data_IF_236350768632
#
_entry.id   IF_236350768632
#
_cell.length_a   1.000
_cell.length_b   1.000
_cell.length_c   1.000
_cell.angle_alpha   90.00
_cell.angle_beta   90.00
_cell.angle_gamma   90.00
#
_symmetry.space_group_name_H-M   'P 1'
#
loop_
_entity.id
_entity.type
_entity.pdbx_description
1 polymer ?
#
# COMPACT_ATOMS: atom_id res chain seq x y z
N UNK A 1 2.93 -52.08 -51.00
CA UNK A 1 3.21 -50.46 -50.48
C UNK A 1 2.63 -50.60 -48.74
N UNK A 2 3.61 -50.58 -48.23
CA UNK A 2 3.50 -50.44 -46.31
C UNK A 2 3.67 -48.93 -46.24
N UNK A 3 2.31 -48.21 -45.36
CA UNK A 3 2.38 -47.16 -44.98
C UNK A 3 2.52 -47.31 -44.00
N UNK A 4 3.74 -46.01 -43.58
CA UNK A 4 4.58 -45.84 -42.27
C UNK A 4 3.52 -44.35 -41.35
N UNK A 5 2.87 -45.02 -40.49
CA UNK A 5 2.11 -43.56 -39.39
C UNK A 5 3.50 -42.89 -39.09
N UNK A 6 4.04 -41.73 -39.38
CA UNK A 6 4.54 -40.82 -38.60
C UNK A 6 3.35 -40.80 -37.17
N UNK A 7 4.18 -40.86 -35.77
CA UNK A 7 3.65 -40.66 -34.77
C UNK A 7 4.17 -39.05 -34.24
N UNK A 8 3.83 -37.82 -34.40
CA UNK A 8 4.34 -37.11 -33.77
C UNK A 8 3.84 -36.84 -32.32
N UNK A 9 4.95 -36.60 -31.47
CA UNK A 9 4.63 -36.10 -30.00
C UNK A 9 4.32 -35.25 -29.85
N UNK A 10 3.27 -35.44 -28.83
CA UNK A 10 2.23 -33.81 -28.51
C UNK A 10 3.15 -33.46 -27.30
N UNK A 11 3.88 -32.56 -27.37
CA UNK A 11 4.40 -32.20 -26.48
C UNK A 11 3.42 -31.56 -24.96
N UNK A 12 3.04 -32.13 -24.08
CA UNK A 12 2.08 -31.21 -23.13
C UNK A 12 2.50 -30.13 -22.82
N UNK A 13 2.15 -28.73 -23.28
CA UNK A 13 2.14 -27.69 -22.63
C UNK A 13 2.50 -27.83 -20.96
N UNK A 14 2.92 -27.94 -20.37
CA UNK A 14 3.48 -28.13 -18.55
C UNK A 14 3.15 -27.03 -18.29
N UNK A 15 1.19 -26.48 -17.95
CA UNK A 15 1.07 -24.83 -17.35
C UNK A 15 2.11 -24.69 -16.06
N UNK A 16 2.41 -23.43 -16.56
CA UNK A 16 3.18 -23.02 -15.34
C UNK A 16 2.63 -23.20 -13.77
N UNK A 17 3.12 -23.49 -12.56
CA UNK A 17 2.59 -23.51 -11.39
C UNK A 17 2.05 -22.28 -11.09
N UNK A 18 0.24 -22.15 -10.52
CA UNK A 18 0.21 -20.77 -10.46
C UNK A 18 0.44 -20.71 -9.30
N UNK A 19 0.87 -19.39 -9.11
CA UNK A 19 1.76 -18.42 -8.41
C UNK A 19 0.93 -18.47 -7.26
N UNK A 20 0.97 -18.70 -5.46
CA UNK A 20 0.06 -19.02 -4.73
C UNK A 20 0.70 -17.54 -4.06
N UNK A 21 -0.25 -17.01 -3.50
CA UNK A 21 -0.33 -15.83 -2.64
C UNK A 21 -0.04 -15.76 -1.17
N UNK A 22 -0.26 -17.15 -0.70
CA UNK A 22 0.55 -16.87 0.54
C UNK A 22 1.54 -17.01 1.28
N UNK A 23 2.01 -15.83 1.58
CA UNK A 23 3.56 -15.68 2.24
C UNK A 23 2.95 -15.07 3.94
N UNK A 24 4.13 -15.67 4.80
CA UNK A 24 3.56 -15.23 6.35
C UNK A 24 5.61 -14.85 6.40
N UNK A 25 5.10 -13.70 7.11
CA UNK A 25 6.79 -12.86 7.69
C UNK A 25 6.51 -12.96 9.30
N UNK A 26 6.76 -13.34 10.15
CA UNK A 26 6.92 -13.13 11.48
C UNK A 26 8.08 -12.67 12.04
N UNK A 27 7.96 -11.97 13.45
CA UNK A 27 9.30 -11.34 13.82
C UNK A 27 8.61 -11.03 15.45
N UNK A 28 9.37 -9.95 16.10
CA UNK A 28 8.96 -9.51 16.91
C UNK A 28 9.59 -8.29 17.19
N UNK A 29 8.57 -7.42 17.96
CA UNK A 29 8.32 -5.83 18.05
C UNK A 29 8.22 -5.35 19.38
N UNK A 30 9.06 -4.85 20.17
CA UNK A 30 8.83 -4.47 21.45
C UNK A 30 8.64 -5.57 22.39
N UNK A 31 9.57 -6.83 22.08
CA UNK A 31 9.32 -8.17 22.95
C UNK A 31 8.17 -9.05 22.17
N UNK A 32 7.29 -8.40 21.48
CA UNK A 32 5.93 -9.17 21.58
C UNK A 32 6.07 -9.67 20.02
N UNK A 33 5.44 -10.72 19.78
CA UNK A 33 5.02 -11.24 18.62
C UNK A 33 4.34 -10.34 17.60
N UNK A 34 5.00 -10.40 16.37
CA UNK A 34 4.19 -9.57 14.78
C UNK A 34 4.55 -10.32 14.07
N UNK A 35 2.87 -10.75 13.00
CA UNK A 35 2.78 -11.69 12.00
C UNK A 35 2.21 -10.58 11.13
N UNK A 36 2.78 -10.67 9.92
CA UNK A 36 2.04 -9.78 8.55
C UNK A 36 2.01 -11.21 7.43
N UNK A 37 0.70 -11.51 6.77
CA UNK A 37 0.37 -12.42 6.46
C UNK A 37 0.06 -11.54 4.75
N UNK A 38 0.26 -12.24 3.83
CA UNK A 38 -0.76 -12.27 2.76
C UNK A 38 -1.26 -13.46 2.04
N UNK A 39 -2.43 -13.19 1.07
CA UNK A 39 -3.02 -14.20 0.97
C UNK A 39 -3.40 -14.29 -0.40
N UNK A 40 -3.64 -15.97 -1.36
CA UNK A 40 -3.94 -15.96 -2.84
C UNK A 40 -5.37 -14.97 -3.29
N UNK A 41 -6.01 -14.48 -2.53
CA UNK A 41 -6.83 -13.42 -3.06
C UNK A 41 -6.57 -12.37 -3.15
N UNK A 42 -5.66 -11.48 -2.75
CA UNK A 42 -5.35 -10.07 -3.04
C UNK A 42 -3.86 -9.70 -3.68
N UNK A 43 -3.42 -10.64 -4.47
CA UNK A 43 -2.11 -10.54 -5.45
C UNK A 43 -0.88 -9.97 -4.48
N UNK A 44 -0.68 -10.39 -3.60
CA UNK A 44 0.28 -9.62 -2.86
C UNK A 44 0.29 -8.61 -1.81
N UNK A 45 -1.11 -7.64 -2.10
CA UNK A 45 -1.45 -7.08 -0.69
C UNK A 45 -1.40 -7.59 0.96
N UNK A 46 -1.05 -7.16 1.44
CA UNK A 46 -0.88 -7.29 3.11
C UNK A 46 -2.21 -7.50 3.92
N UNK A 47 -2.67 -8.91 3.64
CA UNK A 47 -4.18 -9.05 4.21
C UNK A 47 -4.27 -8.83 6.25
N UNK A 48 -3.18 -9.22 6.89
CA UNK A 48 -3.08 -8.66 8.22
C UNK A 48 -1.72 -8.64 8.36
N UNK A 49 -2.10 -7.70 9.87
CA UNK A 49 -0.65 -7.06 10.30
C UNK A 49 -1.59 -7.90 12.10
N UNK A 50 -0.90 -8.76 12.41
CA UNK A 50 -0.98 -9.12 13.68
C UNK A 50 0.08 -9.09 14.76
N UNK A 51 0.03 -7.83 16.19
CA UNK A 51 0.88 -7.83 16.65
C UNK A 51 0.42 -7.77 18.39
N UNK A 52 0.98 -8.78 19.27
CA UNK A 52 0.86 -9.06 20.59
C UNK A 52 -0.68 -9.89 20.52
N UNK A 53 -1.27 -10.56 19.32
CA UNK A 53 -2.46 -10.91 19.23
C UNK A 53 -3.86 -10.45 18.96
N UNK A 54 -3.43 -8.86 18.58
CA UNK A 54 -4.64 -7.91 17.94
C UNK A 54 -4.36 -7.57 16.74
N UNK A 55 -5.67 -7.71 15.78
CA UNK A 55 -5.12 -7.31 14.22
C UNK A 55 -5.47 -5.87 13.81
N UNK A 56 -4.43 -5.25 13.47
CA UNK A 56 -4.36 -4.15 13.00
C UNK A 56 -5.20 -3.76 11.44
N UNK A 57 -5.22 -4.59 10.48
CA UNK A 57 -6.32 -4.93 8.83
C UNK A 57 -7.43 -5.07 9.34
N UNK A 58 -8.36 -4.14 8.34
CA UNK A 58 -9.29 -4.74 8.17
C UNK A 58 -9.65 -5.21 6.50
N UNK A 59 -9.36 -6.09 6.41
CA UNK A 59 -9.06 -6.94 4.55
C UNK A 59 -10.32 -7.55 4.39
N UNK A 60 -11.45 -6.33 4.57
CA UNK A 60 -12.65 -7.14 4.22
C UNK A 60 -13.28 -7.30 2.93
N UNK A 61 -12.37 -6.60 1.92
CA UNK A 61 -13.10 -6.48 0.42
C UNK A 61 -11.62 -6.50 -0.37
N UNK A 62 -11.49 -5.94 -1.69
CA UNK A 62 -10.32 -6.10 -2.31
C UNK A 62 -9.81 -4.52 -1.98
N UNK A 63 -10.20 -3.53 -1.32
CA UNK A 63 -10.27 -2.29 -1.58
C UNK A 63 -9.45 -1.84 0.07
N UNK A 64 -9.68 -2.85 0.78
CA UNK A 64 -8.99 -2.03 2.26
C UNK A 64 -7.94 -3.59 2.96
N UNK A 65 -6.75 -3.00 2.57
CA UNK A 65 -5.72 -3.74 3.09
C UNK A 65 -4.46 -2.78 3.83
N UNK A 66 -3.58 -3.29 4.15
CA UNK A 66 -2.23 -2.38 4.16
C UNK A 66 -2.14 -2.90 2.42
N UNK A 67 -1.51 -1.84 1.93
CA UNK A 67 -1.29 -1.80 0.39
C UNK A 67 -1.14 -0.46 -0.32
N UNK A 68 -0.79 -0.32 -1.61
CA UNK A 68 -0.31 0.66 -2.61
C UNK A 68 -1.14 1.02 -3.36
N UNK A 69 -1.30 2.13 -3.88
CA UNK A 69 -2.44 2.85 -5.08
C UNK A 69 -1.31 3.72 -6.01
N UNK A 70 -1.82 3.99 -7.37
CA UNK A 70 -1.38 5.04 -7.81
C UNK A 70 -2.96 6.01 -8.26
N UNK A 71 -3.42 7.08 -8.09
CA UNK A 71 -3.80 7.94 -8.81
C UNK A 71 -3.23 8.69 -9.74
N UNK A 72 -3.85 8.74 -11.04
CA UNK A 72 -3.11 9.68 -12.29
C UNK A 72 -4.18 10.63 -12.84
N UNK A 73 -3.46 11.31 -13.73
CA UNK A 73 -4.28 12.47 -14.50
C UNK A 73 -4.25 11.49 -15.75
N UNK A 74 -5.06 11.30 -16.93
CA UNK A 74 -4.68 11.63 -18.59
C UNK A 74 -5.01 12.19 -19.61
N UNK A 75 -4.28 12.86 -20.39
CA UNK A 75 -4.03 14.21 -20.66
C UNK A 75 -4.34 15.07 -20.54
N UNK A 76 -4.16 15.76 -18.74
CA UNK A 76 -4.14 16.57 -17.79
C UNK A 76 -5.97 16.61 -17.08
N UNK A 77 -6.32 15.54 -17.45
CA UNK A 77 -7.46 15.26 -16.42
C UNK A 77 -7.54 14.42 -15.45
N UNK A 78 -8.05 15.24 -14.20
CA UNK A 78 -7.62 14.30 -13.02
C UNK A 78 -8.94 14.33 -12.32
N UNK A 79 -9.14 12.77 -12.22
CA UNK A 79 -10.58 12.92 -11.32
C UNK A 79 -10.08 11.73 -10.09
N UNK A 80 -10.49 11.93 -8.83
CA UNK A 80 -10.20 10.63 -7.51
C UNK A 80 -10.36 9.12 -8.65
N UNK A 81 -10.04 8.48 -8.24
CA UNK A 81 -10.13 7.36 -8.74
C UNK A 81 -10.57 6.76 -9.68
N UNK A 82 -10.08 8.05 -10.99
CA UNK A 82 -10.74 7.27 -12.30
C UNK A 82 -9.79 7.06 -12.90
N UNK A 83 -8.61 6.83 -12.87
CA UNK A 83 -7.62 6.20 -13.14
C UNK A 83 -6.38 5.92 -12.22
N UNK A 84 -6.90 4.71 -11.77
CA UNK A 84 -6.27 4.18 -10.09
C UNK A 84 -5.96 3.21 -9.61
N UNK A 85 -4.92 2.57 -10.65
CA UNK A 85 -4.07 1.41 -10.59
C UNK A 85 -3.79 1.54 -9.23
N UNK A 86 -4.58 -0.28 -8.14
CA UNK A 86 -4.60 -0.42 -6.81
C UNK A 86 -3.85 -2.21 -6.70
N UNK A 87 -3.20 -2.45 -5.93
CA UNK A 87 -2.18 -3.62 -5.25
C UNK A 87 -3.39 -4.73 -5.39
N UNK A 88 -4.43 -4.34 -4.80
CA UNK A 88 -5.15 -5.78 -4.38
C UNK A 88 -6.42 -6.19 -5.02
N UNK A 89 -6.23 -5.16 -6.24
CA UNK A 89 -7.21 -5.40 -7.14
C UNK A 89 -8.63 -4.38 -6.96
N UNK A 90 -9.40 -4.71 -7.84
CA UNK A 90 -10.98 -3.85 -8.34
C UNK A 90 -11.28 -3.76 -7.60
N UNK A 91 -12.59 -2.80 -7.77
CA UNK A 91 -14.04 -2.49 -6.49
C UNK A 91 -14.87 -3.49 -6.99
N UNK A 92 -14.57 -3.83 -8.31
CA UNK A 92 -15.63 -5.83 -9.18
C UNK A 92 -14.87 -6.77 -8.35
N UNK A 93 -14.00 -6.93 -7.59
CA UNK A 93 -13.52 -8.02 -7.14
C UNK A 93 -14.27 -8.43 -5.65
N UNK A 94 -14.82 -7.59 -4.77
CA UNK A 94 -15.27 -7.29 -4.35
C UNK A 94 -14.66 -7.98 -3.15
N UNK A 95 -15.20 -8.86 -2.19
CA UNK A 95 -15.06 -9.80 -1.48
C UNK A 95 -14.87 -11.29 -2.07
N UNK A 96 -14.25 -11.51 -3.10
CA UNK A 96 -14.05 -12.41 -3.99
C UNK A 96 -12.65 -13.35 -3.82
N UNK A 97 -12.47 -14.64 -4.24
CA UNK A 97 -11.10 -14.94 -3.38
C UNK A 97 -10.08 -14.95 -4.52
N UNK A 98 -10.63 -13.94 -5.65
CA UNK A 98 -9.25 -13.53 -6.59
C UNK A 98 -9.45 -12.28 -6.91
N UNK A 99 -7.99 -11.92 -7.06
CA UNK A 99 -8.04 -10.38 -7.85
C UNK A 99 -7.80 -10.39 -9.16
N UNK A 100 -8.10 -9.24 -9.60
CA UNK A 100 -8.05 -9.10 -10.72
C UNK A 100 -6.53 -8.28 -11.39
N UNK A 101 -6.13 -7.49 -10.24
CA UNK A 101 -4.50 -7.42 -10.14
C UNK A 101 -3.94 -8.71 -10.04
N UNK A 102 -2.51 -8.86 -10.57
CA UNK A 102 -1.53 -9.88 -10.60
C UNK A 102 -0.99 -10.11 -10.15
N UNK A 103 -0.37 -11.33 -9.72
CA UNK A 103 0.73 -11.74 -8.35
C UNK A 103 1.72 -12.15 -9.51
N UNK A 104 3.15 -11.68 -9.61
CA UNK A 104 3.73 -12.07 -10.47
C UNK A 104 5.20 -12.79 -10.07
N UNK A 105 5.99 -12.52 -8.66
CA UNK A 105 6.40 -12.90 -7.76
C UNK A 105 6.24 -13.32 -6.07
N UNK A 106 5.99 -13.42 -5.23
CA UNK A 106 6.55 -13.84 -4.04
C UNK A 106 7.28 -14.58 -3.28
N UNK A 107 8.17 -14.18 -2.48
CA UNK A 107 8.99 -14.75 -1.14
C UNK A 107 8.88 -13.89 0.13
N UNK A 108 9.51 -15.33 1.04
CA UNK A 108 9.68 -14.69 1.57
C UNK A 108 11.24 -15.13 1.85
N UNK A 109 12.17 -14.41 1.97
CA UNK A 109 13.77 -14.61 2.37
C UNK A 109 14.54 -14.13 3.30
N UNK A 110 15.64 -14.54 3.98
CA UNK A 110 16.18 -13.50 5.01
C UNK A 110 15.73 -12.73 5.95
N UNK A 111 14.14 -13.00 6.05
CA UNK A 111 13.16 -12.23 6.87
C UNK A 111 13.18 -10.84 6.22
N UNK A 112 12.77 -10.62 4.81
CA UNK A 112 12.68 -9.92 3.86
C UNK A 112 10.86 -10.53 3.09
N UNK A 113 9.92 -10.24 3.29
CA UNK A 113 8.86 -10.51 2.19
C UNK A 113 8.86 -9.73 1.04
N UNK A 114 8.89 -10.08 0.14
CA UNK A 114 9.14 -9.79 -1.34
C UNK A 114 7.83 -9.99 -2.19
N UNK A 115 7.32 -8.95 -3.31
CA UNK A 115 6.46 -9.20 -3.70
C UNK A 115 6.64 -8.00 -5.03
N UNK A 116 5.81 -8.65 -6.28
CA UNK A 116 5.73 -8.32 -7.61
C UNK A 116 4.61 -8.73 -8.57
N UNK A 117 3.61 -7.14 -8.09
CA UNK A 117 2.70 -7.02 -8.56
C UNK A 117 1.97 -6.14 -9.93
N UNK A 118 1.98 -6.64 -11.02
CA UNK A 118 1.09 -5.92 -12.06
C UNK A 118 -0.47 -5.22 -11.56
N UNK A 119 -0.81 -4.21 -11.32
CA UNK A 119 -1.77 -3.52 -11.10
C UNK A 119 -3.09 -3.48 -11.92
N UNK A 120 -4.12 -4.01 -10.67
CA UNK A 120 -5.34 -3.52 -11.45
C UNK A 120 -6.42 -2.14 -11.54
N UNK A 121 -6.68 -1.83 -12.38
CA UNK A 121 -7.42 -0.38 -11.79
C UNK A 121 -8.69 -0.54 -10.83
N UNK A 122 -8.71 0.45 -10.09
CA UNK A 122 -10.00 0.41 -8.98
C UNK A 122 -11.48 0.10 -9.90
N UNK A 123 -11.51 1.28 -10.95
CA UNK A 123 -12.73 1.39 -11.39
C UNK A 123 -12.27 0.82 -12.70
N UNK A 124 -13.55 -0.72 -12.69
CA UNK A 124 -13.73 -0.86 -14.66
C UNK A 124 -14.14 0.06 -15.44
N UNK A 125 -13.52 0.28 -16.33
CA UNK A 125 -14.30 0.64 -17.97
C UNK A 125 -16.08 0.90 -17.88
N UNK A 126 -15.73 2.26 -18.01
CA UNK A 126 -17.59 2.58 -17.86
C UNK A 126 -18.51 2.81 -16.04
N UNK A 127 -17.94 2.43 -15.53
CA UNK A 127 -18.12 2.65 -13.98
C UNK A 127 -17.88 4.14 -13.42
N UNK A 128 -18.12 4.72 -12.34
CA UNK A 128 -17.87 6.04 -12.04
C UNK A 128 -17.49 6.37 -10.89
N UNK A 129 -16.78 6.96 -10.47
CA UNK A 129 -16.15 7.63 -8.78
C UNK A 129 -16.43 9.53 -9.06
N UNK A 130 -17.74 10.12 -7.83
CA UNK A 130 -17.91 10.82 -7.87
C UNK A 130 -18.60 11.86 -8.68
N UNK A 131 -19.17 10.58 -9.74
CA UNK A 131 -19.97 11.33 -10.73
C UNK A 131 -19.23 11.54 -12.43
N UNK A 132 -18.01 11.16 -12.39
CA UNK A 132 -17.13 11.12 -13.39
C UNK A 132 -16.44 9.55 -13.63
N UNK A 133 -16.26 9.07 -15.21
CA UNK A 133 -16.49 7.88 -15.63
C UNK A 133 -14.89 7.80 -15.21
N UNK A 134 -14.80 6.17 -15.48
CA UNK A 134 -12.78 6.03 -15.46
C UNK A 134 -12.61 6.23 -16.37
N UNK A 135 -10.97 6.12 -16.47
CA UNK A 135 -10.37 7.03 -17.45
C UNK A 135 -9.48 5.46 -18.29
N UNK A 136 -10.10 4.88 -17.63
CA UNK A 136 -9.16 3.28 -18.01
C UNK A 136 -10.47 2.95 -19.57
N UNK A 137 -9.13 2.15 -20.19
CA UNK A 137 -9.97 1.37 -20.96
C UNK A 137 -10.01 0.06 -20.64
N UNK A 138 -9.79 -0.37 -19.71
CA UNK A 138 -9.10 -2.24 -19.67
C UNK A 138 -9.25 -1.88 -18.07
N UNK A 139 -9.10 -3.43 -17.53
CA UNK A 139 -9.24 -3.69 -16.45
C UNK A 139 -7.45 -3.88 -15.49
N UNK A 140 -6.96 -4.85 -16.17
CA UNK A 140 -5.61 -4.87 -15.73
C UNK A 140 -4.79 -4.04 -16.48
N UNK A 141 -4.06 -3.11 -15.35
CA UNK A 141 -2.96 -1.81 -16.29
C UNK A 141 -1.37 -2.29 -16.50
N UNK A 142 -0.69 -2.00 -17.13
CA UNK A 142 0.60 -2.27 -17.25
C UNK A 142 1.63 -1.93 -15.88
N UNK A 143 0.81 -1.08 -15.13
CA UNK A 143 1.43 -0.60 -13.51
C UNK A 143 2.21 -1.64 -13.13
N UNK A 144 3.36 -1.62 -12.39
CA UNK A 144 4.10 -2.99 -12.02
C UNK A 144 4.25 -2.24 -10.44
N UNK A 145 3.67 -2.85 -9.68
CA UNK A 145 4.10 -2.77 -8.19
C UNK A 145 5.73 -3.70 -7.53
N UNK A 146 6.47 -3.34 -7.20
CA UNK A 146 7.53 -4.21 -5.76
C UNK A 146 7.38 -3.42 -4.86
N UNK A 147 7.48 -4.47 -3.46
CA UNK A 147 7.18 -4.28 -2.43
C UNK A 147 8.61 -5.34 -1.98
N UNK A 148 8.80 -4.96 -0.52
CA UNK A 148 9.92 -5.51 0.02
C UNK A 148 9.77 -4.94 1.60
N UNK A 149 9.07 -5.79 2.74
CA UNK A 149 8.79 -5.47 3.98
C UNK A 149 9.93 -6.49 4.80
N UNK A 150 10.02 -5.91 6.02
CA UNK A 150 10.94 -6.62 7.11
C UNK A 150 10.95 -5.82 8.31
N UNK A 151 10.50 -6.73 9.26
CA UNK A 151 10.49 -6.65 10.74
C UNK A 151 11.26 -6.19 11.43
N UNK A 152 11.08 -5.15 12.21
CA UNK A 152 12.06 -4.66 12.63
C UNK A 152 13.20 -3.68 11.92
N UNK A 153 13.78 -3.14 12.98
CA UNK A 153 15.38 -1.91 12.18
C UNK A 153 16.27 -1.86 13.66
N UNK A 154 17.85 -1.80 13.49
CA UNK A 154 18.64 -1.32 14.38
C UNK A 154 18.40 -0.58 15.04
N UNK A 155 18.34 -0.33 16.37
CA UNK A 155 18.11 0.69 17.43
C UNK A 155 17.06 0.85 17.16
N UNK A 156 15.49 0.31 16.73
CA UNK A 156 14.31 0.57 16.74
C UNK A 156 13.22 -0.21 16.85
N UNK A 157 12.85 -0.54 17.54
CA UNK A 157 12.19 -1.65 17.96
C UNK A 157 10.71 -1.85 17.44
N UNK A 158 10.07 -0.64 17.42
CA UNK A 158 8.71 -0.33 17.28
C UNK A 158 8.30 0.02 15.92
N UNK A 159 9.42 -0.44 14.58
CA UNK A 159 9.05 -0.07 13.00
C UNK A 159 9.32 -1.83 12.36
N UNK A 160 8.69 -1.38 11.30
CA UNK A 160 8.99 -2.50 10.31
C UNK A 160 8.91 -2.14 9.11
N UNK A 161 10.15 -2.00 8.17
CA UNK A 161 10.50 -1.41 7.00
C UNK A 161 9.56 -1.56 5.82
N UNK A 162 9.31 -0.71 5.04
CA UNK A 162 8.04 -1.22 4.37
C UNK A 162 8.71 0.02 2.78
N UNK A 163 9.57 -0.87 1.91
CA UNK A 163 9.79 -0.31 0.35
C UNK A 163 8.67 -0.86 -0.46
N UNK A 164 8.33 0.60 -1.53
CA UNK A 164 7.58 0.11 -2.81
C UNK A 164 8.42 0.98 -3.81
N UNK A 165 8.68 0.21 -5.37
CA UNK A 165 8.77 0.87 -6.32
C UNK A 165 7.54 0.57 -7.69
N UNK A 166 7.30 1.68 -8.07
CA UNK A 166 5.98 1.86 -8.84
C UNK A 166 6.87 2.39 -9.85
N UNK A 167 6.63 0.80 -11.17
CA UNK A 167 6.90 1.33 -12.42
C UNK A 167 5.39 1.60 -13.26
N UNK A 168 5.71 2.81 -13.74
CA UNK A 168 4.70 3.47 -14.29
C UNK A 168 5.24 3.38 -16.12
N UNK A 169 4.07 2.82 -16.62
CA UNK A 169 4.28 2.69 -18.23
C UNK A 169 4.16 3.83 -19.06
N UNK A 170 4.77 3.86 -19.62
CA UNK A 170 4.97 4.88 -20.95
C UNK A 170 3.67 4.95 -22.55
N UNK A 171 2.76 4.27 -22.11
CA UNK A 171 1.56 4.20 -23.03
C UNK A 171 0.96 5.29 -23.08
N UNK A 172 0.95 6.15 -21.70
CA UNK A 172 0.05 7.74 -21.80
C UNK A 172 0.72 8.21 -20.91
N UNK A 173 1.20 9.41 -21.45
CA UNK A 173 1.10 10.67 -20.86
C UNK A 173 0.52 11.17 -19.40
N UNK A 174 1.59 11.42 -18.44
CA UNK A 174 0.67 11.95 -17.11
C UNK A 174 1.31 13.03 -16.33
N UNK A 175 0.60 14.05 -16.41
CA UNK A 175 1.24 15.66 -15.77
C UNK A 175 0.98 15.79 -14.06
N UNK A 176 0.04 14.81 -13.58
CA UNK A 176 -0.21 14.39 -12.69
C UNK A 176 0.06 12.94 -12.02
N UNK A 177 0.56 12.97 -10.78
CA UNK A 177 1.13 11.24 -10.15
C UNK A 177 0.68 11.43 -8.73
N UNK A 178 -0.11 10.73 -8.31
CA UNK A 178 -0.27 10.34 -6.78
C UNK A 178 0.15 9.27 -6.59
N UNK A 179 1.00 8.88 -5.87
CA UNK A 179 1.34 7.85 -5.30
C UNK A 179 0.60 7.50 -3.85
N UNK A 180 -0.13 6.87 -3.63
CA UNK A 180 -0.20 6.44 -2.57
C UNK A 180 0.54 4.91 -1.81
N UNK A 181 1.82 5.99 -1.82
CA UNK A 181 3.16 4.67 -1.20
C UNK A 181 2.61 3.71 -0.62
N UNK A 182 1.68 3.73 0.92
CA UNK A 182 1.33 3.47 1.54
C UNK A 182 -0.30 3.74 2.66
N UNK A 183 -1.05 2.49 2.11
CA UNK A 183 -2.52 2.99 2.47
C UNK A 183 -2.66 1.40 3.83
N UNK A 184 -2.94 2.02 5.00
CA UNK A 184 -3.70 1.23 6.25
C UNK A 184 -4.70 1.61 6.57
N UNK A 185 -5.90 0.23 6.20
CA UNK A 185 -7.07 -0.04 6.42
C UNK A 185 -7.58 -0.75 8.10
N UNK A 186 -7.82 0.01 8.83
CA UNK A 186 -7.69 -0.43 10.50
C UNK A 186 -9.25 -0.44 10.55
N UNK A 187 -8.81 -1.64 11.67
CA UNK A 187 -10.66 -1.86 12.69
C UNK A 187 -11.34 -0.56 13.57
N UNK A 188 -12.34 -0.69 13.32
CA UNK A 188 -13.32 0.63 13.72
C UNK A 188 -12.77 0.81 15.41
N UNK A 189 -12.19 -0.22 15.68
CA UNK A 189 -11.77 0.11 17.39
C UNK A 189 -10.49 1.00 17.59
N UNK A 190 -9.53 1.31 16.47
CA UNK A 190 -8.48 2.10 16.37
C UNK A 190 -8.91 3.47 15.98
N UNK A 191 -10.10 4.03 16.67
CA UNK A 191 -10.70 5.25 16.88
C UNK A 191 -10.34 6.66 17.02
N UNK A 192 -8.83 6.65 18.04
CA UNK A 192 -8.48 7.77 18.03
C UNK A 192 -7.02 8.38 17.12
N UNK A 193 -7.75 9.16 16.35
CA UNK A 193 -6.83 9.98 14.95
C UNK A 193 -5.61 10.98 15.50
N UNK A 194 -4.81 10.61 15.52
CA UNK A 194 -3.65 11.77 16.23
C UNK A 194 -2.60 11.71 14.89
N UNK A 195 -2.05 13.20 15.19
CA UNK A 195 -0.75 13.82 14.20
C UNK A 195 0.75 13.81 15.51
N UNK A 196 1.68 12.63 15.12
CA UNK A 196 2.73 13.49 15.79
C UNK A 196 3.37 14.97 14.92
N UNK A 197 3.57 15.49 16.09
CA UNK A 197 4.01 16.75 16.01
C UNK A 197 5.88 16.86 16.50
N UNK A 198 6.69 17.00 15.45
CA UNK A 198 7.84 16.75 15.44
C UNK A 198 8.56 18.13 16.19
N UNK A 199 7.87 19.36 16.58
CA UNK A 199 8.58 20.13 16.95
C UNK A 199 8.76 19.92 18.69
N UNK A 200 7.49 19.42 19.37
CA UNK A 200 7.02 18.78 20.92
C UNK A 200 7.42 17.48 20.95
N UNK A 201 7.49 16.66 19.80
CA UNK A 201 7.83 15.18 20.15
C UNK A 201 6.64 14.64 20.73
N UNK A 202 5.16 15.20 20.22
CA UNK A 202 4.12 14.50 21.05
C UNK A 202 2.71 13.98 19.71
N UNK A 203 2.16 13.20 20.02
CA UNK A 203 0.63 13.22 19.76
C UNK A 203 0.00 13.79 20.14
N UNK A 204 -0.48 14.25 19.01
CA UNK A 204 -1.79 15.52 19.22
C UNK A 204 -3.06 15.16 18.71
N UNK A 205 -4.17 14.91 19.54
CA UNK A 205 -5.62 14.74 18.32
C UNK A 205 -5.45 15.62 17.07
N UNK A 206 -6.46 14.81 16.28
CA UNK A 206 -6.54 15.86 15.13
C UNK A 206 -8.25 15.62 15.28
N UNK A 207 -8.80 16.89 14.24
CA UNK A 207 -10.19 17.01 14.72
C UNK A 207 -11.05 16.00 13.94
N UNK A 208 -11.88 15.63 14.21
CA UNK A 208 -13.58 14.55 14.24
C UNK A 208 -13.75 14.83 12.00
N UNK A 209 -12.72 15.19 11.77
CA UNK A 209 -12.97 15.40 9.89
C UNK A 209 -11.81 14.85 9.47
N UNK A 210 -12.30 14.28 7.97
CA UNK A 210 -11.21 13.69 7.34
C UNK A 210 -10.33 14.73 6.53
N UNK A 211 -8.77 13.97 6.51
CA UNK A 211 -8.32 14.76 5.89
C UNK A 211 -7.06 14.46 5.54
N UNK A 212 -5.88 15.39 5.10
CA UNK A 212 -4.74 15.35 4.65
C UNK A 212 -4.08 16.34 5.68
N UNK A 213 -2.52 16.03 6.15
CA UNK A 213 -1.97 16.83 6.71
C UNK A 213 -0.33 16.75 6.26
N UNK A 214 0.78 17.57 7.03
CA UNK A 214 1.59 17.07 6.41
C UNK A 214 3.01 16.42 7.61
N UNK A 215 2.26 16.18 8.54
CA UNK A 215 3.03 15.48 10.05
C UNK A 215 2.41 13.93 9.70
N UNK A 216 3.12 12.51 9.89
CA UNK A 216 2.71 11.68 9.82
C UNK A 216 1.30 11.67 11.30
N UNK A 217 0.74 10.57 10.78
CA UNK A 217 -0.51 10.11 11.53
C UNK A 217 -0.51 8.99 11.77
N UNK A 218 -1.02 8.89 12.84
CA UNK A 218 -1.44 7.41 13.96
C UNK A 218 -2.14 7.11 14.12
N UNK A 219 -3.21 6.00 14.08
CA UNK A 219 -4.32 5.48 14.68
C UNK A 219 -3.78 4.89 15.87
N UNK A 220 -5.32 4.83 17.38
CA UNK A 220 -5.13 4.39 17.88
C UNK A 220 -6.73 3.76 18.74
N UNK A 221 -5.71 2.81 19.40
CA UNK A 221 -6.99 2.19 20.02
C UNK A 221 -7.18 3.14 21.28
N UNK A 222 -8.35 3.77 21.91
CA UNK A 222 -8.44 5.19 23.21
C UNK A 222 -7.99 4.59 24.29
N UNK A 223 -7.32 3.28 24.31
CA UNK A 223 -7.24 3.38 25.63
C UNK A 223 -5.10 3.49 25.49
N UNK A 224 -4.71 3.27 24.12
CA UNK A 224 -3.81 3.95 23.45
C UNK A 224 -2.63 2.31 23.61
N UNK A 225 -3.71 1.22 23.90
CA UNK A 225 -2.63 0.15 24.01
C UNK A 225 -2.17 -0.40 22.76
N UNK A 226 -2.85 -0.56 21.62
CA UNK A 226 -2.77 -0.53 20.35
C UNK A 226 -2.74 0.55 19.18
N UNK A 227 -1.40 0.71 18.43
CA UNK A 227 -1.41 2.02 18.21
C UNK A 227 -0.43 1.72 16.71
N UNK A 228 -0.97 2.34 14.85
CA UNK A 228 -0.41 2.07 13.75
C UNK A 228 -0.12 3.48 13.42
N UNK A 229 1.09 3.70 12.94
CA UNK A 229 0.95 4.88 11.87
C UNK A 229 2.41 4.48 10.91
N UNK A 230 2.44 5.36 10.12
CA UNK A 230 3.68 6.05 8.92
C UNK A 230 4.24 6.72 8.84
N UNK A 231 5.40 6.53 8.46
CA UNK A 231 6.38 7.62 8.71
C UNK A 231 7.45 7.60 7.34
N UNK A 232 7.26 8.49 6.45
CA UNK A 232 8.33 8.65 4.64
C UNK A 232 9.45 9.31 4.85
N UNK A 233 10.57 9.21 5.09
CA UNK A 233 11.44 10.34 4.57
C UNK A 233 11.97 10.74 3.61
N UNK A 234 10.94 10.54 2.69
CA UNK A 234 10.90 11.05 1.53
C UNK A 234 11.29 12.87 1.57
N UNK A 235 11.97 13.09 0.60
CA UNK A 235 12.23 14.86 0.55
C UNK A 235 11.73 15.01 -0.79
N UNK A 236 10.49 15.59 -1.16
CA UNK A 236 9.95 15.77 -2.72
C UNK A 236 10.96 16.84 -3.04
N UNK A 237 11.39 16.83 -4.84
CA UNK A 237 11.95 18.00 -5.32
C UNK A 237 11.24 18.75 -5.30
N UNK A 238 12.21 20.43 -5.05
CA UNK A 238 11.70 21.86 -5.24
C UNK A 238 10.61 21.67 -6.07
N UNK A 239 9.60 22.85 -5.66
CA UNK A 239 8.61 22.86 -6.41
C UNK A 239 7.19 21.45 -6.37
N UNK A 240 7.40 20.78 -5.61
CA UNK A 240 6.89 19.51 -6.04
C UNK A 240 5.76 19.69 -4.43
N UNK A 241 4.88 18.86 -4.57
CA UNK A 241 4.25 18.85 -3.22
C UNK A 241 4.70 18.57 -1.93
N UNK A 242 4.96 18.61 -0.66
CA UNK A 242 5.14 17.95 0.49
C UNK A 242 4.53 16.68 0.89
N UNK A 243 5.03 15.76 1.24
CA UNK A 243 4.38 14.32 1.62
C UNK A 243 2.93 14.71 2.16
N UNK A 244 2.20 13.82 2.01
CA UNK A 244 1.08 14.06 2.66
C UNK A 244 0.67 12.68 3.48
N UNK A 245 -0.17 12.78 4.43
CA UNK A 245 -0.48 11.92 5.71
C UNK A 245 -2.06 12.50 5.61
N UNK A 246 -2.84 11.27 5.35
CA UNK A 246 -4.20 11.41 5.32
C UNK A 246 -5.04 10.56 6.15
N UNK A 247 -6.43 10.91 6.82
CA UNK A 247 -7.23 9.88 7.52
C UNK A 247 -8.20 9.96 7.77
N UNK A 248 -8.96 9.04 7.20
CA UNK A 248 -10.12 8.80 6.78
C UNK A 248 -11.31 8.01 7.74
N UNK A 249 -12.56 8.24 8.05
CA UNK A 249 -13.50 7.46 8.56
C UNK A 249 -14.50 7.10 7.97
N UNK A 250 -14.69 5.90 7.33
CA UNK A 250 -15.94 5.49 6.86
C UNK A 250 -16.88 4.70 7.97
N UNK A 251 -17.65 5.66 8.71
CA UNK A 251 -18.79 5.05 9.72
C UNK A 251 -19.95 3.65 8.84
N UNK A 252 -20.08 3.94 7.35
CA UNK A 252 -20.98 3.09 7.01
C UNK A 252 -20.35 1.65 6.82
N UNK A 253 -18.95 1.28 6.84
CA UNK A 253 -17.90 0.69 6.96
C UNK A 253 -17.46 0.20 7.92
N UNK A 254 -17.58 1.07 8.93
CA UNK A 254 -16.76 0.59 10.22
C UNK A 254 -15.13 0.09 10.08
N UNK A 255 -14.74 0.94 9.69
CA UNK A 255 -13.40 0.98 9.07
C UNK A 255 -12.54 2.47 9.30
N UNK A 256 -11.16 2.58 10.09
CA UNK A 256 -10.79 3.98 10.27
C UNK A 256 -9.64 3.44 8.75
N UNK A 257 -8.95 4.59 8.46
CA UNK A 257 -7.90 4.74 6.87
C UNK A 257 -7.08 5.78 7.45
N UNK A 258 -5.38 5.23 7.39
CA UNK A 258 -4.57 6.16 6.90
C UNK A 258 -3.93 5.86 5.80
N UNK A 259 -3.49 7.08 5.02
CA UNK A 259 -2.42 6.53 3.90
C UNK A 259 -0.94 7.90 4.09
N UNK A 260 0.00 7.42 3.29
CA UNK A 260 1.33 7.92 3.25
C UNK A 260 1.30 8.26 1.66
N UNK A 261 1.36 9.81 1.27
CA UNK A 261 1.22 10.04 -0.32
C UNK A 261 2.20 10.75 -0.83
N UNK A 262 2.56 10.25 -2.02
CA UNK A 262 3.58 11.40 -2.65
C UNK A 262 3.17 12.24 -4.17
N UNK A 263 3.52 12.96 -4.10
CA UNK A 263 2.68 13.68 -5.78
C UNK A 263 3.97 14.45 -6.48
N UNK A 264 3.84 14.04 -7.59
CA UNK A 264 4.44 14.36 -8.81
C UNK A 264 3.39 15.39 -9.42
N UNK A 265 4.04 16.65 -9.55
CA UNK A 265 3.64 17.51 -10.76
C UNK A 265 4.55 17.95 -11.74
N UNK A 266 3.91 17.85 -13.25
CA UNK A 266 4.73 18.63 -14.27
C UNK A 266 4.00 18.62 -15.60
N UNK A 267 3.95 20.25 -15.69
CA UNK A 267 2.83 20.59 -17.27
C UNK A 267 3.76 19.78 -18.49
N UNK A 268 5.09 19.77 -18.49
CA UNK A 268 5.61 19.51 -19.50
C UNK A 268 5.96 17.81 -19.72
N UNK A 269 5.41 17.03 -18.74
CA UNK A 269 4.86 15.80 -18.28
C UNK A 269 5.88 15.02 -17.41
N UNK A 270 5.05 13.92 -16.62
CA UNK A 270 6.26 12.89 -16.21
C UNK A 270 6.76 11.89 -16.51
N UNK A 271 7.41 11.78 -16.88
CA UNK A 271 8.48 10.50 -17.38
C UNK A 271 8.28 9.61 -16.77
N UNK A 272 7.92 8.25 -17.52
CA UNK A 272 7.54 6.94 -17.67
C UNK A 272 8.79 6.17 -16.86
N UNK A 273 8.30 5.19 -16.15
CA UNK A 273 9.63 4.53 -15.26
C UNK A 273 9.39 4.37 -13.67
N UNK A 274 10.65 4.16 -12.99
CA UNK A 274 10.24 3.73 -11.43
C UNK A 274 10.61 4.53 -10.30
N UNK A 275 9.34 4.86 -9.77
CA UNK A 275 9.29 5.53 -8.15
C UNK A 275 8.99 4.80 -7.12
N UNK A 276 10.52 5.20 -6.57
CA UNK A 276 11.07 4.13 -5.59
C UNK A 276 11.19 5.36 -4.15
N UNK A 277 10.07 4.25 -2.81
CA UNK A 277 9.53 5.30 -1.37
C UNK A 277 9.78 4.51 -0.30
N UNK A 278 11.14 4.93 0.42
CA UNK A 278 10.94 4.03 1.40
C UNK A 278 9.94 4.54 2.57
N UNK A 279 9.46 3.58 3.13
CA UNK A 279 8.16 3.63 4.11
C UNK A 279 8.46 2.96 5.91
N UNK A 280 8.39 3.70 6.51
CA UNK A 280 8.39 2.64 8.21
C UNK A 280 7.27 3.00 8.61
N UNK A 281 6.13 1.84 8.78
CA UNK A 281 5.48 1.53 9.38
C UNK A 281 5.63 1.70 10.88
N UNK A 282 5.28 2.50 11.78
CA UNK A 282 5.30 2.31 13.57
C UNK A 282 3.88 2.00 13.78
N UNK A 283 4.64 0.75 14.74
CA UNK A 283 3.09 0.11 15.51
C UNK A 283 3.99 -0.51 17.05
N UNK A 284 3.03 -0.28 18.15
CA UNK A 284 3.11 -1.03 19.24
C UNK A 284 1.84 -0.10 20.11
N UNK A 285 2.39 0.63 21.32
CA UNK A 285 1.66 1.24 22.18
C UNK A 285 1.65 2.82 21.54
N UNK A 286 0.57 3.59 21.77
CA UNK A 286 0.77 4.97 21.32
C UNK A 286 1.97 5.80 21.91
N UNK A 287 2.58 5.32 23.34
CA UNK A 287 3.80 5.57 23.12
C UNK A 287 4.79 5.09 22.92
N UNK A 288 4.93 3.84 22.23
CA UNK A 288 5.86 3.21 21.17
C UNK A 288 5.79 4.01 20.09
N UNK A 289 4.99 4.18 19.77
CA UNK A 289 5.02 4.84 17.96
C UNK A 289 5.42 6.32 18.29
N UNK A 290 5.09 7.04 19.71
CA UNK A 290 5.73 8.29 19.71
C UNK A 290 6.82 8.64 19.50
N UNK A 291 7.57 7.48 20.17
CA UNK A 291 8.96 7.47 20.55
C UNK A 291 9.32 7.54 19.18
N UNK A 292 9.34 6.19 18.75
CA UNK A 292 9.39 5.74 17.43
C UNK A 292 9.71 7.11 16.01
N UNK A 293 8.28 7.37 16.14
CA UNK A 293 8.36 8.76 15.24
C UNK A 293 9.55 10.14 15.84
N UNK A 294 9.61 9.91 16.84
CA UNK A 294 10.41 10.85 17.51
C UNK A 294 12.01 10.86 17.06
N UNK A 295 12.47 9.51 17.27
CA UNK A 295 13.53 8.69 16.40
C UNK A 295 13.95 8.91 15.17
N UNK A 296 12.88 8.60 14.51
CA UNK A 296 12.74 8.30 12.99
C UNK A 296 12.85 9.89 12.24
N UNK A 297 12.48 10.58 13.48
CA UNK A 297 12.36 12.33 12.69
C UNK A 297 13.85 13.28 13.01
N UNK A 298 14.39 12.41 14.28
CA UNK A 298 15.66 12.78 14.52
C UNK A 298 16.76 12.31 12.95
N UNK A 299 16.31 11.35 12.94
CA UNK A 299 17.12 10.11 12.27
C UNK A 299 17.73 11.19 10.50
N UNK A 300 16.28 11.45 10.42
CA UNK A 300 16.43 11.56 8.74
C UNK A 300 16.30 13.57 8.99
N UNK A 301 16.30 13.88 9.80
CA UNK A 301 16.66 15.20 9.87
C UNK A 301 17.80 15.61 9.38
N UNK A 302 18.88 15.16 9.95
CA UNK A 302 20.48 15.33 10.01
C UNK A 302 21.05 14.64 8.73
N UNK A 303 20.21 13.99 7.85
CA UNK A 303 20.66 13.61 6.39
C UNK A 303 19.94 15.01 5.45
#
# INVERSE_FOLDING_TARGET
>A
MKAFLLLLPVWALAQAPVLSGEAELAGTIGGKPLVIRTTSRLAGAIDSVKWAGVEFIDSHDHGRQLQSAINADIDGVYHVECYNPTEAGSVVDARGPKSTSRLEAISVREGVLSTRTRMAFWLAPGMKSGGKLALNDRLLSDHVLTKQVRIGRPGMDHVFDYRVNFTVPGDRPHTYLQFEALTGYMPWGFSEELRFDAKTSTLVPLPRQDGEQRDPVVLSTPSGSHAMGVFSPTRPPAGQPAVGYGRFKFDHAKVMKWNCVIRLRSPAGIKPGDYGYPLYVVIGTREDCRRTLAALTQEFAAR
#
